data_IF_163032826775
#
_entry.id   IF_163032826775
#
_cell.length_a   1.000
_cell.length_b   1.000
_cell.length_c   1.000
_cell.angle_alpha   90.00
_cell.angle_beta   90.00
_cell.angle_gamma   90.00
#
_symmetry.space_group_name_H-M   'P 1'
#
loop_
_entity.id
_entity.type
_entity.pdbx_description
1 polymer ?
#
# COMPACT_ATOMS: atom_id res chain seq x y z
N UNK A 1 16.85 -15.31 16.95
CA UNK A 1 15.88 -15.84 17.51
C UNK A 1 14.33 -15.98 17.10
N UNK A 2 14.36 -17.48 16.23
CA UNK A 2 12.80 -17.85 15.55
C UNK A 2 12.16 -17.83 16.18
N UNK A 3 11.24 -16.53 16.24
CA UNK A 3 9.50 -16.59 16.35
C UNK A 3 9.01 -17.28 15.89
N UNK A 4 8.62 -18.77 16.61
CA UNK A 4 7.59 -19.75 16.36
C UNK A 4 6.00 -19.02 16.80
N UNK A 5 5.53 -18.72 15.98
CA UNK A 5 4.53 -18.72 16.03
C UNK A 5 2.96 -19.56 16.09
N UNK A 6 2.11 -19.28 17.20
CA UNK A 6 1.08 -20.94 17.22
C UNK A 6 0.09 -20.57 16.03
N UNK A 7 -0.71 -21.67 15.60
CA UNK A 7 -1.84 -20.82 14.46
C UNK A 7 -3.21 -20.37 15.91
N UNK A 8 -3.54 -19.60 15.27
CA UNK A 8 -4.38 -18.86 15.74
C UNK A 8 -5.72 -18.90 15.01
N UNK A 9 -6.55 -19.64 16.21
CA UNK A 9 -8.12 -20.09 15.93
C UNK A 9 -8.93 -19.26 15.90
N UNK A 10 -9.56 -19.23 14.93
CA UNK A 10 -11.05 -18.43 14.92
C UNK A 10 -12.28 -18.51 16.29
N UNK A 11 -11.90 -18.73 17.09
CA UNK A 11 -12.79 -19.18 18.11
C UNK A 11 -13.09 -17.98 19.14
N UNK A 12 -12.49 -16.92 19.32
CA UNK A 12 -12.54 -15.60 19.57
C UNK A 12 -13.02 -14.65 18.38
N UNK A 13 -13.89 -14.42 18.57
CA UNK A 13 -15.37 -13.30 17.84
C UNK A 13 -14.74 -12.14 18.51
N UNK A 14 -14.00 -11.17 17.65
CA UNK A 14 -14.63 -9.87 17.96
C UNK A 14 -15.77 -8.94 17.70
N UNK A 15 -15.88 -8.68 18.76
CA UNK A 15 -17.49 -7.99 18.74
C UNK A 15 -17.66 -6.76 17.20
N UNK A 16 -18.60 -7.15 16.87
CA UNK A 16 -18.57 -6.43 15.17
C UNK A 16 -18.57 -5.08 14.87
N UNK A 17 -18.79 -4.62 16.08
CA UNK A 17 -18.67 -3.11 16.32
C UNK A 17 -17.23 -2.73 16.04
N UNK A 18 -16.01 -3.51 16.81
CA UNK A 18 -14.72 -3.19 16.89
C UNK A 18 -14.34 -3.81 15.48
N UNK A 19 -14.74 -5.05 14.74
CA UNK A 19 -13.85 -5.52 13.96
C UNK A 19 -14.54 -4.04 12.49
N UNK A 20 -15.65 -3.77 12.47
CA UNK A 20 -15.88 -2.25 11.88
C UNK A 20 -15.07 -1.03 12.11
N UNK A 21 -15.23 -0.78 13.21
CA UNK A 21 -14.50 0.47 13.60
C UNK A 21 -12.78 0.60 13.27
N UNK A 22 -12.33 -0.83 13.16
CA UNK A 22 -10.99 -1.16 12.78
C UNK A 22 -11.14 -1.28 11.43
N UNK A 23 -12.01 -1.51 10.60
CA UNK A 23 -12.14 -1.29 8.92
C UNK A 23 -12.10 -0.01 8.88
N UNK A 24 -13.03 0.95 9.18
CA UNK A 24 -13.45 2.35 8.84
C UNK A 24 -12.47 2.91 9.02
N UNK A 25 -11.33 2.39 10.12
CA UNK A 25 -10.15 3.57 10.19
C UNK A 25 -9.20 3.39 8.85
N UNK A 26 -8.93 2.15 8.68
CA UNK A 26 -8.25 1.51 7.32
C UNK A 26 -8.73 2.04 5.90
N UNK A 27 -9.69 2.11 5.86
CA UNK A 27 -10.57 2.44 4.58
C UNK A 27 -10.46 4.26 4.31
N UNK A 28 -10.48 4.90 5.65
CA UNK A 28 -9.97 6.32 5.71
C UNK A 28 -8.38 6.76 5.86
N UNK A 29 -7.57 5.43 5.73
CA UNK A 29 -6.45 5.58 5.52
C UNK A 29 -5.41 6.51 6.67
N UNK A 30 -6.37 6.49 7.67
CA UNK A 30 -5.68 6.60 9.55
C UNK A 30 -4.90 5.52 9.48
N UNK A 31 -3.80 5.70 9.04
CA UNK A 31 -2.93 4.11 9.40
C UNK A 31 -2.44 4.32 10.73
N UNK A 32 -2.47 5.48 11.17
CA UNK A 32 -1.72 5.72 13.19
C UNK A 32 -2.92 5.17 13.65
N UNK A 33 -3.89 6.45 13.35
CA UNK A 33 -5.07 5.71 14.58
C UNK A 33 -5.50 4.04 14.14
N UNK A 34 -5.40 3.77 13.06
CA UNK A 34 -5.93 2.18 12.68
C UNK A 34 -4.84 1.01 14.00
N UNK A 35 -3.08 1.67 13.58
CA UNK A 35 -2.30 0.97 14.45
C UNK A 35 -2.36 0.85 15.57
N UNK A 36 -2.71 2.06 16.53
CA UNK A 36 -3.12 2.66 17.48
C UNK A 36 -4.56 1.51 17.94
N UNK A 37 -5.25 1.56 17.47
CA UNK A 37 -6.61 0.72 17.36
C UNK A 37 -6.23 -0.94 17.55
N UNK A 38 -5.60 -1.31 16.01
CA UNK A 38 -5.47 -2.84 16.37
C UNK A 38 -4.05 -3.08 17.42
N UNK A 39 -3.44 -2.48 17.82
CA UNK A 39 -2.73 -2.97 19.02
C UNK A 39 -3.40 -3.19 20.12
N UNK A 40 -3.71 -2.36 20.34
CA UNK A 40 -4.88 -2.09 21.95
C UNK A 40 -5.77 -3.48 22.07
N UNK A 41 -6.55 -3.95 20.61
CA UNK A 41 -7.46 -5.10 20.20
C UNK A 41 -5.99 -6.49 20.38
N UNK A 42 -4.98 -6.25 20.64
CA UNK A 42 -4.35 -7.40 20.37
C UNK A 42 -3.48 -7.77 21.95
N UNK A 43 -3.82 -6.51 22.52
CA UNK A 43 -3.69 -6.91 24.17
C UNK A 43 -4.74 -7.67 24.71
N UNK A 44 -6.01 -7.35 24.06
CA UNK A 44 -7.18 -7.59 24.59
C UNK A 44 -7.63 -9.09 24.05
N UNK A 45 -7.42 -9.31 22.73
CA UNK A 45 -7.66 -10.78 22.09
C UNK A 45 -6.56 -11.13 21.25
N UNK A 46 -5.13 -11.50 22.45
CA UNK A 46 -4.02 -11.71 21.14
C UNK A 46 -3.99 -13.09 20.83
N UNK A 47 -5.71 -13.83 20.31
CA UNK A 47 -5.92 -15.12 20.31
C UNK A 47 -6.91 -15.12 18.57
N UNK A 48 -7.58 -13.62 18.79
CA UNK A 48 -8.48 -13.32 17.50
C UNK A 48 -7.63 -13.35 16.41
N UNK A 49 -8.41 -14.06 15.03
CA UNK A 49 -7.79 -13.75 13.83
C UNK A 49 -7.90 -12.47 13.19
N UNK A 50 -9.52 -11.84 13.08
CA UNK A 50 -9.61 -10.93 12.78
C UNK A 50 -8.74 -9.65 13.65
N UNK A 51 -8.79 -9.92 14.10
CA UNK A 51 -7.66 -8.50 15.35
C UNK A 51 -5.95 -8.80 14.28
N UNK A 52 -5.71 -9.93 14.01
CA UNK A 52 -4.61 -10.33 13.04
C UNK A 52 -4.93 -9.71 11.45
N UNK A 53 -6.29 -9.91 11.13
CA UNK A 53 -6.45 -9.47 9.62
C UNK A 53 -6.33 -7.87 9.82
N UNK A 54 -6.80 -7.05 10.46
CA UNK A 54 -7.15 -5.94 10.50
C UNK A 54 -5.20 -4.95 11.11
N UNK A 55 -4.83 -5.55 11.70
CA UNK A 55 -3.37 -5.55 11.98
C UNK A 55 -2.49 -5.41 10.48
N UNK A 56 -2.66 -6.88 10.08
CA UNK A 56 -1.96 -7.27 8.19
C UNK A 56 -2.94 -5.89 7.53
N UNK A 57 -3.49 -5.95 7.43
CA UNK A 57 -4.24 -4.28 6.67
C UNK A 57 -4.04 -2.83 6.62
N UNK A 58 -3.18 -2.72 7.99
CA UNK A 58 -2.59 -1.93 8.64
C UNK A 58 -1.25 -1.94 8.19
N UNK A 59 -0.34 -2.80 8.69
CA UNK A 59 0.66 -2.92 8.31
C UNK A 59 0.89 -3.00 6.62
N UNK A 60 0.05 -3.21 5.58
CA UNK A 60 0.17 -3.18 4.20
C UNK A 60 -0.13 -2.06 3.90
N UNK A 61 -0.73 -1.20 4.31
CA UNK A 61 -1.22 0.02 4.20
C UNK A 61 -0.17 1.17 4.53
N UNK A 62 0.84 0.96 5.75
CA UNK A 62 1.53 1.31 6.08
C UNK A 62 3.49 1.05 5.17
N UNK A 63 2.90 0.32 3.70
CA UNK A 63 4.07 -0.31 2.79
C UNK A 63 5.00 -1.62 3.71
N UNK A 64 4.54 -2.24 4.69
CA UNK A 64 5.03 -3.32 5.32
C UNK A 64 4.78 -4.44 5.01
N UNK A 65 4.91 -4.73 3.49
CA UNK A 65 4.06 -5.93 3.04
C UNK A 65 4.85 -7.40 3.08
N UNK A 66 5.97 -7.39 3.57
CA UNK A 66 6.65 -8.80 4.42
C UNK A 66 5.74 -9.03 5.90
N UNK A 67 6.03 -8.15 6.63
CA UNK A 67 5.32 -8.06 7.88
C UNK A 67 3.86 -8.87 7.42
N UNK A 68 2.65 -7.76 6.91
CA UNK A 68 1.79 -8.23 6.69
C UNK A 68 1.41 -9.75 5.74
N UNK A 69 2.22 -9.84 5.22
CA UNK A 69 2.51 -10.90 4.52
C UNK A 69 2.24 -12.66 5.59
N UNK A 70 3.74 -12.08 6.28
CA UNK A 70 3.92 -13.26 8.00
C UNK A 70 2.81 -13.09 8.40
N UNK A 71 2.03 -12.34 8.72
CA UNK A 71 0.87 -11.94 10.23
C UNK A 71 -0.44 -12.56 9.12
N UNK A 72 -0.70 -12.48 8.11
CA UNK A 72 -1.84 -13.58 7.30
C UNK A 72 -1.14 -14.85 7.66
N UNK A 73 -0.55 -15.44 7.24
CA UNK A 73 -0.11 -17.07 7.27
C UNK A 73 -0.92 -17.31 8.57
N UNK A 74 -0.96 -16.63 9.74
CA UNK A 74 -1.17 -17.57 10.77
C UNK A 74 -3.01 -16.68 10.79
N UNK A 75 -3.53 -15.99 9.95
CA UNK A 75 -4.65 -15.93 10.28
C UNK A 75 -5.33 -17.06 9.39
N UNK A 76 -6.06 -18.11 10.08
CA UNK A 76 -6.89 -18.62 9.34
C UNK A 76 -8.21 -18.27 9.15
N UNK A 77 -9.10 -18.96 7.95
CA UNK A 77 -10.22 -18.87 7.51
C UNK A 77 -10.52 -18.47 5.69
N UNK A 78 -11.50 -19.01 5.26
CA UNK A 78 -11.85 -19.25 3.98
C UNK A 78 -12.99 -18.01 3.78
N UNK A 79 -13.06 -17.00 4.37
CA UNK A 79 -13.77 -15.90 3.60
C UNK A 79 -13.52 -15.30 2.59
N UNK A 80 -14.31 -15.38 1.21
CA UNK A 80 -13.42 -14.55 0.22
C UNK A 80 -12.49 -13.50 0.25
N UNK A 81 -12.91 -12.64 1.06
CA UNK A 81 -12.41 -11.30 1.32
C UNK A 81 -10.86 -11.83 1.84
N UNK A 82 -10.83 -12.36 2.83
CA UNK A 82 -9.46 -12.72 3.52
C UNK A 82 -8.57 -13.34 2.61
N UNK A 83 -8.75 -14.72 1.66
CA UNK A 83 -8.06 -14.92 0.86
C UNK A 83 -7.77 -13.70 -0.08
N UNK A 84 -8.56 -13.26 -0.86
CA UNK A 84 -8.56 -11.74 -1.95
C UNK A 84 -7.59 -11.12 -1.93
N UNK A 85 -7.41 -10.81 -0.54
CA UNK A 85 -6.71 -9.88 0.33
C UNK A 85 -5.36 -10.64 0.43
N UNK A 86 -4.97 -11.77 1.09
CA UNK A 86 -3.76 -12.48 1.08
C UNK A 86 -3.18 -12.51 -0.13
N UNK A 87 -3.91 -12.89 -1.21
CA UNK A 87 -3.30 -13.31 -2.70
C UNK A 87 -3.10 -11.48 -2.89
N UNK A 88 -3.49 -10.49 -2.84
CA UNK A 88 -2.84 -9.04 -3.51
C UNK A 88 -1.93 -8.86 -1.81
N UNK A 89 -1.43 -8.75 -0.99
CA UNK A 89 -0.23 -9.04 -0.01
C UNK A 89 0.80 -9.50 -0.84
N UNK A 90 0.63 -10.86 -0.93
CA UNK A 90 1.89 -11.95 -1.14
C UNK A 90 2.05 -11.42 -2.87
N UNK A 91 1.01 -11.23 -3.59
CA UNK A 91 1.73 -11.02 -4.91
C UNK A 91 2.31 -9.53 -4.70
N UNK A 92 2.04 -8.12 -4.04
CA UNK A 92 3.03 -7.16 -3.75
C UNK A 92 4.10 -7.48 -2.79
N UNK A 93 4.10 -8.43 -2.01
CA UNK A 93 5.11 -8.41 -1.68
C UNK A 93 6.64 -8.52 -2.80
N UNK A 94 6.17 -10.11 -3.71
CA UNK A 94 6.78 -10.64 -4.52
C UNK A 94 7.11 -10.02 -5.74
N UNK A 95 6.35 -8.96 -5.58
CA UNK A 95 6.76 -7.96 -6.73
C UNK A 95 7.79 -6.98 -6.25
N UNK A 96 7.47 -6.32 -5.20
CA UNK A 96 8.22 -5.54 -4.62
C UNK A 96 9.66 -5.93 -3.41
N UNK A 97 9.81 -7.23 -3.31
CA UNK A 97 10.81 -7.54 -2.50
C UNK A 97 12.37 -7.44 -2.72
N UNK A 98 12.81 -7.37 -4.06
CA UNK A 98 13.38 -6.49 -4.83
C UNK A 98 13.53 -5.02 -4.59
N UNK A 99 12.80 -4.54 -4.16
CA UNK A 99 12.89 -3.25 -4.34
C UNK A 99 14.07 -2.60 -3.15
N UNK A 100 14.95 -1.11 -3.57
CA UNK A 100 15.64 -0.28 -3.02
C UNK A 100 14.50 1.00 -2.54
N UNK A 101 14.97 1.50 -2.04
CA UNK A 101 14.11 2.89 -1.22
C UNK A 101 15.31 4.43 -1.28
N UNK A 102 14.34 5.27 -1.87
CA UNK A 102 15.10 6.34 -1.19
C UNK A 102 14.05 7.60 -0.75
N UNK A 103 14.41 8.52 0.00
CA UNK A 103 13.51 9.73 0.47
C UNK A 103 13.89 10.69 -0.07
N UNK A 104 12.59 11.74 0.06
CA UNK A 104 13.06 13.12 0.42
C UNK A 104 12.53 13.60 1.55
N UNK A 105 11.84 15.02 1.85
CA UNK A 105 11.20 15.53 3.13
C UNK A 105 10.03 14.93 3.47
N UNK A 106 8.96 14.63 1.95
CA UNK A 106 7.53 14.45 2.11
C UNK A 106 7.00 13.14 1.47
N UNK A 107 7.77 12.31 1.00
CA UNK A 107 8.14 11.26 -0.18
C UNK A 107 8.85 10.43 0.53
N UNK A 108 8.61 8.54 0.35
CA UNK A 108 9.34 7.76 0.43
C UNK A 108 9.05 6.88 -1.03
N UNK A 109 10.39 6.39 -1.86
CA UNK A 109 10.31 6.34 -3.36
C UNK A 109 10.63 4.51 -3.25
N UNK A 110 9.98 3.57 -3.99
CA UNK A 110 10.76 2.43 -3.88
C UNK A 110 10.81 1.91 -5.37
N UNK A 111 11.53 1.55 -5.45
CA UNK A 111 12.03 1.03 -7.44
C UNK A 111 12.70 -0.05 -7.22
N UNK A 112 12.80 -1.12 -7.95
CA UNK A 112 13.82 -1.86 -8.73
C UNK A 112 15.70 -1.45 -9.41
N UNK A 113 15.88 -1.13 -8.62
CA UNK A 113 17.71 -0.93 -9.43
C UNK A 113 17.84 -0.89 -10.32
N UNK A 114 18.46 -0.26 -10.69
CA UNK A 114 18.54 0.28 -12.79
C UNK A 114 17.72 1.63 -13.11
N UNK A 115 17.51 1.17 -14.64
CA UNK A 115 17.00 2.35 -14.93
C UNK A 115 16.56 3.72 -14.40
N UNK A 116 15.57 3.00 -13.56
CA UNK A 116 14.34 3.42 -12.33
C UNK A 116 14.94 4.52 -12.10
N UNK A 117 16.31 4.22 -11.49
CA UNK A 117 16.77 5.32 -10.34
C UNK A 117 16.65 6.65 -10.73
N UNK A 118 16.83 6.98 -11.72
CA UNK A 118 16.65 8.18 -12.28
C UNK A 118 15.14 9.08 -12.34
N UNK A 119 14.48 7.86 -12.25
CA UNK A 119 13.23 8.21 -12.02
C UNK A 119 12.82 9.34 -10.90
N UNK A 120 13.27 8.76 -9.65
CA UNK A 120 13.51 9.40 -8.36
C UNK A 120 14.25 10.87 -8.46
N UNK A 121 15.09 11.67 -8.75
CA UNK A 121 15.19 12.24 -8.84
C UNK A 121 14.42 13.58 -9.27
N UNK A 122 13.61 13.30 -10.65
CA UNK A 122 12.49 13.96 -10.92
C UNK A 122 11.26 13.72 -10.47
N UNK A 123 10.69 12.40 -10.15
CA UNK A 123 9.93 12.76 -9.03
C UNK A 123 9.89 13.39 -8.18
N UNK A 124 11.44 13.46 -7.18
CA UNK A 124 11.04 14.42 -6.14
C UNK A 124 10.94 15.47 -6.12
N UNK A 125 11.51 16.19 -7.42
CA UNK A 125 11.57 17.98 -7.81
C UNK A 125 9.62 18.04 -8.30
N UNK A 126 9.24 16.98 -8.52
CA UNK A 126 7.93 17.58 -9.12
C UNK A 126 6.98 17.54 -7.51
N UNK A 127 6.98 16.17 -6.99
CA UNK A 127 6.19 16.17 -5.48
C UNK A 127 6.02 16.93 -4.68
N UNK A 128 7.75 17.14 -4.47
CA UNK A 128 8.55 17.87 -3.36
C UNK A 128 7.47 19.42 -3.78
N UNK A 129 6.97 20.07 -5.33
CA UNK A 129 6.54 21.38 -5.43
C UNK A 129 5.39 20.99 -5.44
N UNK A 130 4.57 19.66 -5.95
CA UNK A 130 3.30 19.57 -5.58
C UNK A 130 2.65 19.67 -4.34
N UNK A 131 3.36 18.87 -3.46
CA UNK A 131 3.21 19.09 -1.92
C UNK A 131 2.58 20.50 -1.37
N UNK A 132 4.13 21.68 -1.93
CA UNK A 132 3.84 22.56 -1.06
C UNK A 132 2.84 23.35 -2.07
N UNK A 133 2.25 22.98 -3.51
CA UNK A 133 1.36 24.04 -4.08
C UNK A 133 -0.12 23.59 -3.77
N UNK A 134 -0.24 22.04 -3.67
CA UNK A 134 -1.80 21.38 -3.61
C UNK A 134 -1.87 21.67 -1.60
N UNK A 135 -0.90 21.45 -1.47
CA UNK A 135 -1.15 21.76 0.37
C UNK A 135 -1.63 23.00 0.54
N UNK A 136 -0.92 24.11 -0.10
CA UNK A 136 -1.73 25.34 0.23
C UNK A 136 -3.26 25.29 -0.52
N UNK A 137 -3.41 25.12 -1.31
CA UNK A 137 -4.55 24.96 -2.21
C UNK A 137 -5.80 24.57 -1.29
N UNK A 138 -5.20 23.18 -0.69
CA UNK A 138 -6.52 22.05 -0.01
C UNK A 138 -6.48 22.53 1.34
N UNK A 139 -5.40 23.40 1.89
CA UNK A 139 -5.22 23.40 3.57
C UNK A 139 -5.45 22.20 3.94
N UNK A 140 -3.85 21.23 3.30
CA UNK A 140 -4.13 20.11 4.37
C UNK A 140 -2.68 19.76 3.54
N UNK A 141 -1.70 18.67 4.63
CA UNK A 141 -0.76 18.58 4.44
C UNK A 141 -0.13 16.75 4.93
N UNK A 142 -0.26 15.89 4.23
CA UNK A 142 -0.16 14.37 4.92
C UNK A 142 0.61 14.69 5.88
N UNK A 143 0.04 14.08 7.21
CA UNK A 143 1.18 13.39 8.25
C UNK A 143 2.60 12.79 8.27
N UNK A 144 2.28 11.82 7.35
CA UNK A 144 3.43 10.86 7.34
C UNK A 144 3.90 10.87 5.71
N UNK A 145 5.28 10.45 5.80
CA UNK A 145 5.29 10.59 4.53
C UNK A 145 4.41 9.55 3.38
N UNK A 146 4.03 10.22 2.23
CA UNK A 146 4.00 9.48 1.17
C UNK A 146 4.54 8.24 0.25
N UNK A 147 3.61 7.39 0.07
CA UNK A 147 4.87 6.06 -0.45
C UNK A 147 4.62 5.91 -2.21
N UNK A 148 5.51 5.47 -2.64
CA UNK A 148 5.83 5.94 -4.26
C UNK A 148 6.42 5.30 -4.43
N UNK A 149 5.93 4.08 -5.73
CA UNK A 149 6.05 2.92 -5.91
C UNK A 149 6.05 3.04 -7.37
N UNK A 150 7.46 2.55 -7.74
CA UNK A 150 7.56 2.31 -9.38
C UNK A 150 7.95 0.72 -10.05
N UNK A 151 6.91 -0.03 -10.87
CA UNK A 151 6.52 -0.75 -11.61
C UNK A 151 7.42 -1.02 -12.70
N UNK A 152 7.96 -2.13 -12.89
CA UNK A 152 8.62 -2.38 -14.27
C UNK A 152 7.55 -2.75 -15.71
N UNK A 153 6.47 -3.07 -15.12
CA UNK A 153 5.53 -2.88 -16.20
C UNK A 153 4.08 -2.99 -15.90
N UNK A 154 2.91 -3.31 -16.86
CA UNK A 154 1.48 -3.13 -16.70
C UNK A 154 0.99 -4.62 -15.80
N UNK A 155 1.60 -5.74 -16.04
CA UNK A 155 1.20 -6.88 -15.52
C UNK A 155 1.55 -6.69 -13.91
N UNK A 156 2.90 -6.09 -13.37
CA UNK A 156 3.29 -5.86 -12.21
C UNK A 156 2.39 -5.09 -11.29
N UNK A 157 1.62 -3.89 -12.25
CA UNK A 157 0.60 -3.09 -11.87
C UNK A 157 -0.45 -4.48 -11.91
N UNK A 158 -1.10 -4.65 -12.30
CA UNK A 158 -1.99 -5.91 -12.18
C UNK A 158 -2.56 -6.87 -11.55
N UNK A 159 -1.20 -7.19 -10.65
CA UNK A 159 -1.25 -8.08 -9.83
C UNK A 159 -1.12 -7.13 -8.33
N UNK A 160 -1.04 -6.17 -8.02
CA UNK A 160 -0.97 -5.45 -7.06
C UNK A 160 -2.36 -3.75 -6.50
N UNK A 161 -2.87 -4.22 -7.89
CA UNK A 161 -4.08 -3.40 -7.82
C UNK A 161 -5.35 -4.39 -7.71
N UNK A 162 -6.44 -3.62 -8.15
CA UNK A 162 -7.66 -4.16 -8.12
C UNK A 162 -7.40 -4.27 -10.08
N UNK A 163 -6.93 -3.78 -10.94
CA UNK A 163 -7.03 -3.42 -11.78
C UNK A 163 -6.66 -4.81 -12.91
N UNK A 164 -7.39 -5.39 -13.61
CA UNK A 164 -6.67 -6.38 -14.12
C UNK A 164 -6.10 -5.65 -15.69
N UNK A 165 -5.24 -6.55 -16.71
CA UNK A 165 -4.55 -6.87 -17.18
C UNK A 165 -5.32 -5.72 -18.50
N UNK A 166 -6.63 -6.57 -18.68
CA UNK A 166 -7.52 -5.73 -19.47
C UNK A 166 -8.16 -4.51 -19.16
N UNK A 167 -7.96 -4.45 -18.17
CA UNK A 167 -8.73 -2.62 -17.38
C UNK A 167 -7.85 -2.02 -17.98
N UNK A 168 -6.44 -2.27 -17.30
CA UNK A 168 -5.19 -1.54 -17.68
C UNK A 168 -4.87 -0.82 -19.50
N UNK A 169 -5.04 -2.31 -20.34
CA UNK A 169 -4.69 -1.67 -21.45
C UNK A 169 -6.05 -0.91 -21.98
N UNK A 170 -7.31 -1.13 -21.37
CA UNK A 170 -8.64 -0.85 -21.87
C UNK A 170 -8.52 0.83 -21.72
N UNK A 171 -7.95 0.81 -20.47
CA UNK A 171 -8.53 2.56 -19.75
C UNK A 171 -7.47 3.37 -20.37
N UNK A 172 -6.11 2.59 -20.58
CA UNK A 172 -4.94 3.16 -20.92
C UNK A 172 -4.15 3.61 -19.01
N UNK A 173 -4.56 2.62 -17.97
CA UNK A 173 -3.82 3.43 -16.88
C UNK A 173 -2.20 3.25 -16.81
N UNK A 174 -1.65 3.91 -16.14
CA UNK A 174 0.17 3.50 -16.38
C UNK A 174 0.04 4.14 -14.98
N UNK A 175 -0.76 4.69 -13.77
CA UNK A 175 -0.24 4.90 -12.45
C UNK A 175 -1.97 4.99 -11.85
N UNK A 176 -1.85 4.70 -10.45
CA UNK A 176 -3.13 4.41 -9.39
C UNK A 176 -2.76 4.92 -8.00
N UNK A 177 -3.41 5.85 -7.70
CA UNK A 177 -3.56 5.96 -6.07
C UNK A 177 -4.92 4.90 -5.40
N UNK A 178 -4.18 4.15 -4.75
CA UNK A 178 -5.04 3.06 -3.99
C UNK A 178 -3.92 2.61 -2.27
N UNK A 179 -4.30 2.13 -1.60
CA UNK A 179 -4.04 1.28 -0.92
C UNK A 179 -3.25 2.33 0.41
N UNK A 180 -3.00 3.95 0.41
CA UNK A 180 -2.54 4.51 0.91
C UNK A 180 -1.24 4.89 0.31
N UNK A 181 -1.27 4.28 -1.11
CA UNK A 181 0.16 4.85 -1.55
C UNK A 181 -0.03 5.01 -3.32
N UNK A 182 0.66 5.87 -3.97
CA UNK A 182 0.82 6.00 -5.50
C UNK A 182 1.78 4.96 -6.47
N UNK A 183 1.33 4.25 -7.59
CA UNK A 183 1.56 3.19 -7.76
C UNK A 183 1.82 3.29 -9.24
N UNK A 184 2.67 3.62 -9.89
CA UNK A 184 3.30 3.85 -10.91
C UNK A 184 3.82 2.88 -11.79
N UNK A 185 3.58 2.23 -13.50
CA UNK A 185 4.54 1.77 -14.29
C UNK A 185 5.56 2.45 -14.52
N UNK A 186 7.06 1.98 -14.52
CA UNK A 186 8.36 2.77 -15.67
C UNK A 186 7.77 3.51 -16.77
N UNK A 187 8.17 4.49 -17.20
CA UNK A 187 7.91 5.49 -18.10
C UNK A 187 8.49 4.80 -19.53
N UNK A 188 9.58 3.96 -19.37
CA UNK A 188 10.24 2.96 -19.92
C UNK A 188 9.43 2.01 -21.07
N UNK A 189 8.81 1.49 -19.80
CA UNK A 189 7.84 0.10 -19.91
C UNK A 189 6.79 0.23 -21.59
N UNK A 190 6.55 1.41 -21.73
CA UNK A 190 5.94 1.60 -22.93
C UNK A 190 7.04 2.77 -24.13
N UNK A 191 6.81 2.25 -25.33
CA UNK A 191 7.58 2.48 -26.57
C UNK A 191 7.31 3.96 -26.98
N UNK A 192 6.93 4.56 -26.13
CA UNK A 192 6.46 6.37 -26.80
C UNK A 192 6.59 6.49 -25.17
N UNK A 193 7.42 5.60 -24.30
CA UNK A 193 6.95 6.23 -22.74
C UNK A 193 5.12 7.39 -22.31
N UNK A 194 5.28 8.33 -21.44
CA UNK A 194 4.06 9.16 -21.50
C UNK A 194 4.52 10.36 -20.81
N UNK A 195 3.55 11.15 -20.49
CA UNK A 195 3.93 12.27 -19.29
C UNK A 195 3.72 12.37 -17.95
N UNK A 196 4.85 11.12 -17.69
CA UNK A 196 4.73 10.58 -15.94
C UNK A 196 4.76 11.58 -14.97
N UNK A 197 5.75 12.84 -14.96
CA UNK A 197 5.62 13.73 -13.94
C UNK A 197 4.24 14.38 -13.84
N UNK A 198 3.72 14.59 -15.04
CA UNK A 198 2.53 15.12 -14.92
C UNK A 198 1.10 13.90 -14.03
N UNK A 199 0.93 13.02 -14.38
CA UNK A 199 0.74 11.70 -13.95
C UNK A 199 0.76 11.81 -12.74
N UNK A 200 2.20 11.81 -11.73
CA UNK A 200 2.55 11.58 -11.31
C UNK A 200 1.88 12.71 -9.65
N UNK A 201 1.75 14.02 -10.69
CA UNK A 201 1.72 15.27 -9.57
C UNK A 201 -0.55 15.03 -9.52
N UNK A 202 -0.94 14.29 -10.93
CA UNK A 202 -1.99 13.64 -10.80
C UNK A 202 -2.71 12.85 -9.76
N UNK A 203 -2.00 11.64 -9.75
CA UNK A 203 -2.14 10.83 -8.58
C UNK A 203 -1.46 11.39 -7.12
N UNK A 204 -0.94 11.83 -7.18
CA UNK A 204 -0.57 13.00 -5.92
C UNK A 204 -2.14 14.04 -5.61
N UNK A 205 -3.06 14.42 -6.40
CA UNK A 205 -3.63 14.98 -6.50
C UNK A 205 -5.25 14.20 -5.88
N UNK A 206 -4.90 13.15 -6.29
CA UNK A 206 -5.86 11.65 -5.46
C UNK A 206 -5.85 11.42 -4.11
N UNK A 207 -4.27 11.30 -3.62
CA UNK A 207 -4.18 10.95 -2.48
C UNK A 207 -4.56 12.26 -1.75
N UNK A 208 -4.45 13.42 -1.67
CA UNK A 208 -4.78 14.19 -0.70
C UNK A 208 -5.99 14.70 -0.37
#
# INVERSE_FOLDING_TARGET
MTLVFSPITSAIELPPEKVYAGHKLIDDWNTEGAERFTNTLLKKYPKSGDVYFLKARVEFLKGNYELAAKILKQVTGNHSEVREFKNLVYDTYEETKLFTTSESKHFIYRYQKGPDEMLVHYATKVLEKSYEILGNIFNYYPKEKVLIEFYPNKESLSKISPLTVNDIATSGTVALCKYNRIMMISPGSLVRGYNWMDTLSHEYTHYI
#
